data_IF_681446065135
#
_entry.id   IF_681446065135
#
_cell.length_a   1.000
_cell.length_b   1.000
_cell.length_c   1.000
_cell.angle_alpha   90.00
_cell.angle_beta   90.00
_cell.angle_gamma   90.00
#
_symmetry.space_group_name_H-M   'P 1'
#
loop_
_entity.id
_entity.type
_entity.pdbx_description
1 polymer ?
#
# COMPACT_ATOMS: atom_id res chain seq x y z
N UNK A 1 20.61 31.35 35.91
CA UNK A 1 21.94 31.10 35.38
C UNK A 1 22.34 30.11 36.61
N UNK A 2 23.25 28.94 35.54
CA UNK A 2 24.33 28.31 36.35
C UNK A 2 25.55 29.01 36.13
N UNK A 3 26.26 29.73 36.70
CA UNK A 3 27.67 29.97 36.61
C UNK A 3 28.58 28.90 36.51
N UNK A 4 29.36 28.44 35.33
CA UNK A 4 30.02 27.50 35.21
C UNK A 4 31.05 28.26 35.69
N UNK A 5 31.93 27.65 36.91
CA UNK A 5 33.23 27.98 37.37
C UNK A 5 34.66 27.04 36.85
N UNK A 6 35.43 27.88 35.94
CA UNK A 6 36.15 27.46 34.93
C UNK A 6 37.13 26.88 36.33
N UNK A 7 37.42 25.61 36.66
CA UNK A 7 39.21 25.83 37.40
C UNK A 7 39.92 25.30 36.37
N UNK A 8 40.78 26.11 36.70
CA UNK A 8 41.96 25.93 35.88
C UNK A 8 43.07 25.16 36.15
N UNK A 9 43.24 24.48 37.93
CA UNK A 9 43.91 23.79 38.28
C UNK A 9 43.52 22.35 39.18
N UNK A 10 43.84 21.36 38.66
CA UNK A 10 43.45 20.11 39.56
C UNK A 10 44.76 19.64 40.53
N UNK A 11 44.39 19.10 41.73
CA UNK A 11 45.78 18.57 42.42
C UNK A 11 45.87 17.30 41.66
N UNK A 12 47.48 16.85 41.12
CA UNK A 12 47.30 15.36 40.67
C UNK A 12 47.02 14.42 41.19
N UNK A 13 47.04 14.24 42.62
CA UNK A 13 46.49 13.16 43.51
C UNK A 13 44.88 12.53 42.61
N UNK A 14 44.35 13.77 42.32
CA UNK A 14 42.84 13.11 41.93
C UNK A 14 43.06 12.93 40.46
N UNK A 15 44.04 13.44 39.41
CA UNK A 15 44.13 13.01 38.12
C UNK A 15 44.55 11.68 38.21
N UNK A 16 43.51 10.94 37.67
CA UNK A 16 43.76 9.27 36.83
C UNK A 16 45.08 9.22 36.02
N UNK A 17 46.17 8.54 35.76
CA UNK A 17 47.13 9.01 34.09
C UNK A 17 46.80 8.17 33.35
N UNK A 18 45.59 7.56 33.56
CA UNK A 18 44.40 7.29 31.87
C UNK A 18 44.12 8.62 31.54
N UNK A 19 43.69 9.51 32.62
CA UNK A 19 42.67 10.88 31.96
C UNK A 19 43.84 12.22 31.67
N UNK A 20 45.15 11.92 32.61
CA UNK A 20 46.24 12.96 32.61
C UNK A 20 46.46 13.05 30.43
N UNK A 21 46.16 14.70 30.47
CA UNK A 21 46.83 14.88 29.12
C UNK A 21 47.83 15.29 28.46
N UNK A 22 49.13 14.66 29.55
CA UNK A 22 50.54 14.74 29.31
C UNK A 22 50.95 14.01 29.09
N UNK A 23 50.23 12.33 29.12
CA UNK A 23 50.30 11.21 28.07
C UNK A 23 50.29 11.38 26.88
N UNK A 24 51.03 10.74 26.08
CA UNK A 24 51.01 10.72 24.40
C UNK A 24 50.86 9.36 24.33
N UNK A 25 49.57 8.74 23.94
CA UNK A 25 49.19 7.51 23.67
C UNK A 25 49.48 7.56 22.31
N UNK A 26 50.00 6.40 21.76
CA UNK A 26 49.81 6.11 20.46
C UNK A 26 48.60 5.28 20.49
N UNK A 27 47.72 6.18 19.39
CA UNK A 27 46.56 5.61 18.95
C UNK A 27 47.16 3.71 18.26
N UNK A 28 46.77 3.25 18.22
CA UNK A 28 46.62 1.92 17.42
C UNK A 28 45.34 2.56 16.29
N UNK A 29 45.70 2.62 14.90
CA UNK A 29 44.60 2.78 14.23
C UNK A 29 43.83 1.48 13.90
N UNK A 30 42.95 1.48 14.44
CA UNK A 30 42.38 -0.45 14.33
C UNK A 30 41.38 0.41 13.15
N UNK A 31 42.01 -0.82 12.38
CA UNK A 31 41.42 -0.75 10.62
C UNK A 31 40.35 -1.50 11.09
N UNK A 32 38.67 -1.15 10.56
CA UNK A 32 37.71 -1.87 10.41
C UNK A 32 37.37 -2.28 9.24
N UNK A 33 37.82 -2.64 8.16
CA UNK A 33 36.69 -3.09 7.29
C UNK A 33 35.91 -3.48 7.49
N UNK A 34 34.71 -2.28 6.77
CA UNK A 34 33.50 -2.48 6.70
C UNK A 34 33.10 -3.28 5.23
N UNK A 35 33.95 -3.40 4.78
CA UNK A 35 34.37 -4.61 3.23
C UNK A 35 34.92 -5.95 3.66
N UNK A 36 34.44 -6.55 4.12
CA UNK A 36 34.77 -8.16 4.24
C UNK A 36 33.72 -8.40 3.94
N UNK A 37 33.95 -9.58 2.63
CA UNK A 37 33.07 -9.66 1.68
C UNK A 37 32.21 -11.55 1.99
N UNK A 38 31.27 -11.04 1.77
CA UNK A 38 30.00 -11.98 1.17
C UNK A 38 29.96 -13.22 1.79
N UNK A 39 30.33 -13.71 2.45
CA UNK A 39 30.05 -15.67 3.49
C UNK A 39 30.19 -15.32 4.81
N UNK A 40 29.54 -14.12 5.52
CA UNK A 40 29.54 -14.33 6.89
C UNK A 40 27.86 -15.22 6.98
N UNK A 41 28.06 -16.19 8.00
CA UNK A 41 26.62 -16.95 8.78
C UNK A 41 25.52 -16.47 8.66
N UNK A 42 25.58 -14.98 9.00
CA UNK A 42 24.50 -13.98 9.42
C UNK A 42 23.94 -13.76 7.69
N UNK A 43 24.83 -13.51 6.95
CA UNK A 43 24.43 -13.21 5.07
C UNK A 43 23.26 -14.11 4.39
N UNK A 44 23.78 -15.33 4.95
CA UNK A 44 23.19 -17.11 4.71
C UNK A 44 21.59 -16.98 5.24
N UNK A 45 21.65 -16.41 6.12
CA UNK A 45 20.39 -16.59 7.15
C UNK A 45 19.48 -15.63 6.13
N UNK A 46 19.94 -14.32 5.94
CA UNK A 46 18.91 -13.49 5.07
C UNK A 46 18.96 -14.09 3.84
N UNK A 47 19.56 -14.48 2.95
CA UNK A 47 19.24 -15.45 1.84
C UNK A 47 17.86 -16.11 1.60
N UNK A 48 18.24 -17.15 3.20
CA UNK A 48 17.31 -18.60 3.28
C UNK A 48 16.06 -17.49 3.77
N UNK A 49 16.20 -16.35 4.10
CA UNK A 49 15.27 -15.62 4.67
C UNK A 49 13.88 -14.93 3.13
N UNK A 50 14.93 -14.35 2.18
CA UNK A 50 14.40 -13.98 1.26
C UNK A 50 13.95 -15.05 0.00
N UNK A 51 14.66 -15.50 0.18
CA UNK A 51 14.11 -17.02 -0.14
C UNK A 51 12.04 -17.70 -0.40
N UNK A 52 12.54 -18.02 1.17
CA UNK A 52 11.06 -18.28 1.29
C UNK A 52 10.05 -17.10 1.55
N UNK A 53 10.46 -15.99 1.76
CA UNK A 53 9.50 -14.69 1.64
C UNK A 53 8.58 -14.57 0.09
N UNK A 54 9.75 -14.66 -0.93
CA UNK A 54 9.37 -14.37 -2.31
C UNK A 54 7.93 -14.77 -3.02
N UNK A 55 7.56 -15.82 -2.12
CA UNK A 55 6.11 -16.15 -2.77
C UNK A 55 4.67 -15.38 -2.32
N UNK A 56 5.13 -14.82 -0.66
CA UNK A 56 4.30 -14.08 0.17
C UNK A 56 4.22 -12.17 -0.64
N UNK A 57 5.60 -12.41 -0.91
CA UNK A 57 5.53 -11.19 -1.57
C UNK A 57 4.97 -10.95 -3.12
N UNK A 58 5.12 -12.06 -3.98
CA UNK A 58 4.40 -11.88 -5.12
C UNK A 58 2.93 -12.40 -5.20
N UNK A 59 3.06 -12.64 -4.18
CA UNK A 59 0.95 -13.03 -3.74
C UNK A 59 0.34 -11.68 -3.23
N UNK A 60 1.29 -11.04 -2.55
CA UNK A 60 0.77 -9.43 -1.99
C UNK A 60 1.04 -8.37 -3.08
N UNK A 61 1.83 -8.88 -4.02
CA UNK A 61 1.88 -7.80 -5.28
C UNK A 61 0.73 -8.07 -6.26
N UNK A 62 0.97 -9.46 -6.78
CA UNK A 62 -0.68 -9.31 -7.53
C UNK A 62 -1.77 -9.23 -7.10
N UNK A 63 -1.94 -9.50 -6.15
CA UNK A 63 -3.10 -8.41 -5.13
C UNK A 63 -3.44 -7.40 -5.49
N UNK A 64 -2.49 -6.38 -5.21
CA UNK A 64 -2.40 -4.58 -5.72
C UNK A 64 -2.61 -4.67 -6.70
N UNK A 65 -2.16 -5.41 -7.99
CA UNK A 65 -2.08 -5.00 -9.25
C UNK A 65 -3.14 -5.90 -9.86
N UNK A 66 -3.71 -6.70 -9.53
CA UNK A 66 -5.32 -6.72 -9.64
C UNK A 66 -5.75 -6.05 -9.38
N UNK A 67 -6.24 -5.58 -8.53
CA UNK A 67 -7.15 -4.47 -7.48
C UNK A 67 -6.77 -2.95 -8.42
N UNK A 68 -5.99 -2.87 -8.42
CA UNK A 68 -5.67 -1.52 -9.66
C UNK A 68 -6.10 -1.51 -10.89
N UNK A 69 -5.85 -2.96 -11.66
CA UNK A 69 -6.89 -2.94 -12.80
C UNK A 69 -8.00 -2.99 -12.77
N UNK A 70 -9.02 -3.62 -11.71
CA UNK A 70 -10.19 -3.62 -10.87
C UNK A 70 -10.81 -2.27 -10.91
N UNK A 71 -10.30 -1.52 -10.18
CA UNK A 71 -10.33 -0.16 -10.26
C UNK A 71 -10.80 0.70 -11.58
N UNK A 72 -9.84 0.71 -12.44
CA UNK A 72 -9.58 1.15 -13.09
C UNK A 72 -10.16 0.93 -14.56
N UNK A 73 -10.66 -0.39 -14.76
CA UNK A 73 -11.92 -0.29 -15.42
C UNK A 73 -13.23 -0.30 -14.64
N UNK A 74 -13.27 -0.36 -13.62
CA UNK A 74 -14.67 0.18 -13.07
C UNK A 74 -15.03 2.04 -13.43
N UNK A 75 -13.64 2.31 -13.49
CA UNK A 75 -13.54 3.70 -13.48
C UNK A 75 -14.11 4.19 -15.05
N UNK A 76 -13.26 3.21 -16.00
CA UNK A 76 -13.56 3.37 -17.78
C UNK A 76 -15.00 2.96 -17.85
N UNK A 77 -15.51 2.23 -17.37
CA UNK A 77 -17.42 1.74 -17.34
C UNK A 77 -17.91 2.85 -16.77
N UNK A 78 -17.34 3.38 -15.76
CA UNK A 78 -18.29 4.38 -15.42
C UNK A 78 -18.27 5.83 -16.15
N UNK A 79 -17.83 6.21 -16.91
CA UNK A 79 -17.10 7.20 -17.41
C UNK A 79 -18.03 6.81 -18.81
N UNK A 80 -17.80 5.83 -19.46
CA UNK A 80 -18.17 5.25 -20.82
C UNK A 80 -19.80 5.47 -20.16
N UNK A 81 -20.60 5.35 -19.12
CA UNK A 81 -22.04 4.91 -19.12
C UNK A 81 -22.69 6.46 -18.92
N UNK A 82 -21.45 7.79 -18.43
CA UNK A 82 -21.97 9.00 -17.94
C UNK A 82 -21.60 9.75 -19.62
N UNK A 83 -20.87 9.08 -20.39
CA UNK A 83 -21.06 9.88 -21.05
C UNK A 83 -22.10 9.52 -22.49
N UNK A 84 -22.28 7.78 -22.42
CA UNK A 84 -23.95 7.40 -23.36
C UNK A 84 -24.96 8.29 -22.29
N UNK A 85 -24.96 8.64 -21.36
CA UNK A 85 -26.07 9.53 -20.75
C UNK A 85 -26.08 11.01 -20.75
N UNK A 86 -25.04 11.43 -21.47
CA UNK A 86 -24.78 12.66 -21.85
C UNK A 86 -24.92 12.75 -23.15
N UNK A 87 -25.05 11.85 -23.84
CA UNK A 87 -24.84 12.09 -25.01
C UNK A 87 -26.80 11.96 -25.62
N UNK A 88 -27.09 10.74 -24.76
CA UNK A 88 -28.58 10.67 -25.04
C UNK A 88 -29.47 11.71 -24.22
N UNK A 89 -28.99 12.43 -23.63
CA UNK A 89 -29.64 13.77 -23.10
C UNK A 89 -29.43 14.76 -24.32
N UNK A 90 -28.58 15.05 -24.61
CA UNK A 90 -28.09 15.87 -26.23
C UNK A 90 -28.72 15.65 -27.14
N UNK A 91 -29.22 13.95 -27.74
CA UNK A 91 -29.62 13.61 -29.05
C UNK A 91 -31.05 14.08 -28.57
N UNK A 92 -31.77 13.98 -27.01
CA UNK A 92 -33.17 14.19 -26.80
C UNK A 92 -34.16 15.53 -27.25
N UNK A 93 -33.34 16.46 -27.54
CA UNK A 93 -33.67 17.78 -27.97
C UNK A 93 -34.49 18.07 -29.50
N UNK A 94 -34.67 16.78 -30.32
CA UNK A 94 -35.13 16.33 -31.42
C UNK A 94 -36.52 15.07 -31.25
N UNK A 95 -37.58 15.37 -30.66
CA UNK A 95 -38.86 14.41 -30.78
C UNK A 95 -39.85 15.86 -31.10
N UNK A 96 -40.19 15.58 -32.60
CA UNK A 96 -41.32 15.79 -33.40
C UNK A 96 -42.43 15.94 -33.00
N UNK A 97 -43.33 16.50 -32.81
CA UNK A 97 -44.73 16.90 -32.18
C UNK A 97 -45.52 15.76 -32.65
N UNK A 98 -46.49 15.48 -31.96
CA UNK A 98 -48.12 14.75 -32.34
C UNK A 98 -47.71 13.88 -33.44
N UNK A 99 -48.12 11.98 -32.58
CA UNK A 99 -48.79 11.55 -32.95
C UNK A 99 -49.68 10.95 -31.49
N UNK A 100 -50.71 11.08 -31.79
CA UNK A 100 -52.05 10.42 -30.89
C UNK A 100 -51.64 9.26 -31.16
N UNK A 101 -51.55 8.21 -29.72
CA UNK A 101 -51.41 6.55 -29.75
C UNK A 101 -52.28 6.41 -28.90
N UNK A 102 -54.07 5.94 -28.71
CA UNK A 102 -54.92 5.13 -27.92
C UNK A 102 -53.78 4.42 -27.22
N UNK A 103 -54.44 4.22 -25.70
CA UNK A 103 -53.71 2.79 -25.17
C UNK A 103 -54.67 1.98 -25.09
N UNK A 104 -54.21 0.97 -26.17
CA UNK A 104 -55.29 -0.22 -26.27
C UNK A 104 -54.45 -1.12 -25.18
N UNK A 105 -54.90 -1.03 -23.44
CA UNK A 105 -55.23 -1.93 -22.77
C UNK A 105 -55.70 -3.25 -23.39
N UNK A 106 -54.69 -4.42 -23.63
CA UNK A 106 -54.72 -5.78 -23.52
C UNK A 106 -54.00 -6.43 -23.16
N UNK A 107 -52.77 -6.70 -21.92
CA UNK A 107 -52.42 -7.71 -21.54
C UNK A 107 -53.22 -8.22 -20.45
N UNK A 108 -53.69 -9.01 -20.57
CA UNK A 108 -54.60 -9.84 -19.66
C UNK A 108 -53.64 -11.19 -19.04
N UNK A 109 -53.36 -10.98 -17.77
CA UNK A 109 -52.06 -11.82 -17.32
C UNK A 109 -52.79 -13.20 -16.88
N UNK A 110 -52.27 -14.50 -17.53
CA UNK A 110 -53.11 -15.77 -17.07
C UNK A 110 -53.41 -15.54 -15.64
N UNK A 111 -54.32 -16.21 -14.89
CA UNK A 111 -54.49 -16.57 -13.75
C UNK A 111 -54.01 -17.99 -13.59
N UNK A 112 -53.30 -18.19 -11.97
CA UNK A 112 -52.93 -19.52 -11.38
C UNK A 112 -54.06 -20.34 -10.89
N UNK A 113 -53.58 -21.86 -11.65
CA UNK A 113 -54.17 -22.99 -11.31
C UNK A 113 -53.14 -24.25 -10.41
N UNK A 114 -53.31 -24.72 -9.09
CA UNK A 114 -53.75 -25.31 -8.20
C UNK A 114 -52.49 -26.63 -7.94
N UNK A 115 -52.54 -26.81 -6.82
CA UNK A 115 -51.67 -28.18 -6.44
C UNK A 115 -50.44 -28.68 -6.00
N UNK A 116 -49.88 -28.64 -5.31
CA UNK A 116 -48.64 -29.16 -4.76
C UNK A 116 -49.36 -30.81 -3.48
N UNK A 117 -49.07 -31.52 -3.87
CA UNK A 117 -49.81 -32.48 -3.11
C UNK A 117 -48.34 -33.64 -2.27
N UNK A 118 -48.43 -33.28 -0.88
CA UNK A 118 -47.31 -34.19 -0.17
C UNK A 118 -47.02 -35.70 -0.77
N UNK A 119 -45.77 -36.22 -0.19
CA UNK A 119 -45.34 -37.52 -0.24
C UNK A 119 -44.71 -37.23 0.72
N UNK A 120 -45.48 -38.34 1.34
CA UNK A 120 -45.24 -39.12 2.60
C UNK A 120 -43.48 -40.14 2.01
#
# INVERSE_FOLDING_TARGET
MLSFEQVSQVSPRYILERWSKKVKRRHTHIKSSHDEPLLEPRSKRFDQLIFRSQNICKFASESEELTAILHHAYDNVMAEMESLKAKRKGTSSLSHEDANLDPLTSFKAPKDSNKRTSKE
#
